data_IF_867241239895
#
_entry.id   IF_867241239895
#
_cell.length_a   1.000
_cell.length_b   1.000
_cell.length_c   1.000
_cell.angle_alpha   90.00
_cell.angle_beta   90.00
_cell.angle_gamma   90.00
#
_symmetry.space_group_name_H-M   'P 1'
#
loop_
_entity.id
_entity.type
_entity.pdbx_description
1 polymer ?
#
# COMPACT_ATOMS: atom_id res chain seq x y z
N UNK A 1 -2.38 0.55 -4.24
CA UNK A 1 -2.04 0.70 -5.78
C UNK A 1 -1.67 2.29 -5.96
N UNK A 2 -2.69 3.16 -6.02
CA UNK A 2 -2.86 4.46 -5.81
C UNK A 2 -1.27 5.46 -5.98
N UNK A 3 -0.45 5.32 -4.87
CA UNK A 3 0.80 5.94 -5.12
C UNK A 3 1.51 5.41 -5.77
N UNK A 4 1.74 3.63 -6.99
CA UNK A 4 1.81 3.82 -8.20
C UNK A 4 1.35 4.86 -9.35
N UNK A 5 -0.27 4.51 -9.33
CA UNK A 5 -0.66 4.84 -10.59
C UNK A 5 -0.50 7.02 -10.37
N UNK A 6 -0.13 7.12 -9.21
CA UNK A 6 0.16 9.00 -8.99
C UNK A 6 1.74 9.00 -9.38
N UNK A 7 2.68 8.00 -9.32
CA UNK A 7 3.88 8.03 -9.88
C UNK A 7 4.27 8.43 -11.53
N UNK A 8 3.25 6.78 -12.17
CA UNK A 8 3.28 6.80 -13.44
C UNK A 8 2.57 8.08 -13.96
N UNK A 9 0.98 8.71 -13.40
CA UNK A 9 0.27 10.39 -13.49
C UNK A 9 1.94 10.95 -14.11
N UNK A 10 2.37 11.33 -12.99
CA UNK A 10 3.49 12.41 -12.41
C UNK A 10 4.35 12.21 -14.21
N UNK A 11 5.27 10.64 -14.09
CA UNK A 11 6.22 10.92 -15.04
C UNK A 11 5.49 10.66 -16.28
N UNK A 12 3.84 10.33 -16.76
CA UNK A 12 3.95 9.89 -18.15
C UNK A 12 2.91 10.84 -19.00
N UNK A 13 2.21 11.71 -17.79
CA UNK A 13 0.89 12.72 -18.39
C UNK A 13 1.03 13.82 -18.04
N UNK A 14 2.87 14.62 -17.65
CA UNK A 14 2.57 15.98 -17.83
C UNK A 14 2.18 16.59 -16.64
N UNK A 15 2.01 16.09 -15.68
CA UNK A 15 1.71 16.47 -14.06
C UNK A 15 2.67 17.25 -13.37
N UNK A 16 4.12 16.52 -13.90
CA UNK A 16 5.67 17.26 -12.44
C UNK A 16 5.37 18.42 -12.47
N UNK A 17 4.73 19.43 -13.55
CA UNK A 17 4.68 20.96 -13.33
C UNK A 17 3.68 21.45 -12.22
N UNK A 18 2.79 20.76 -12.28
CA UNK A 18 2.09 20.58 -11.08
C UNK A 18 1.40 20.19 -9.79
N UNK A 19 2.95 19.54 -9.81
CA UNK A 19 3.10 18.52 -7.71
C UNK A 19 3.90 18.57 -7.65
N UNK A 20 4.09 19.26 -6.86
CA UNK A 20 5.46 19.39 -5.19
C UNK A 20 6.17 18.63 -4.76
N UNK A 21 4.97 17.65 -4.04
CA UNK A 21 5.51 16.55 -3.22
C UNK A 21 4.15 15.33 -3.87
N UNK A 22 4.81 14.12 -3.69
CA UNK A 22 3.82 13.09 -3.71
C UNK A 22 4.38 12.44 -2.46
N UNK A 23 3.75 12.19 -1.30
CA UNK A 23 3.44 10.92 -0.15
C UNK A 23 2.60 10.20 -0.13
N UNK A 24 3.10 8.87 -0.17
CA UNK A 24 2.41 7.66 -0.01
C UNK A 24 2.57 6.82 0.54
N UNK A 25 1.44 6.20 0.80
CA UNK A 25 1.13 5.56 1.90
C UNK A 25 0.45 3.96 1.58
N UNK A 26 1.44 3.54 2.20
CA UNK A 26 1.17 1.93 2.39
C UNK A 26 1.27 1.23 0.58
N UNK A 27 2.32 1.94 -0.09
CA UNK A 27 2.28 1.63 -1.45
C UNK A 27 3.40 0.69 -1.80
N UNK A 28 2.89 -0.13 -2.45
CA UNK A 28 3.59 -1.61 -2.67
C UNK A 28 5.07 -1.03 -3.78
N UNK A 29 5.69 -0.29 -3.75
CA UNK A 29 6.72 0.85 -4.49
C UNK A 29 7.42 -0.87 -5.50
N UNK A 30 7.86 -1.66 -4.56
CA UNK A 30 8.98 -2.82 -5.42
C UNK A 30 7.87 -4.26 -5.54
N UNK A 31 6.92 -3.78 -5.50
CA UNK A 31 5.76 -4.72 -5.65
C UNK A 31 5.17 -6.08 -4.16
N UNK A 32 5.05 -7.29 -4.57
CA UNK A 32 4.64 -8.44 -3.51
C UNK A 32 5.30 -9.72 -4.01
N UNK A 33 6.15 -10.15 -3.47
CA UNK A 33 6.55 -11.58 -3.94
C UNK A 33 5.60 -12.71 -3.62
N UNK A 34 5.10 -12.33 -2.43
CA UNK A 34 3.80 -13.38 -2.63
C UNK A 34 2.33 -13.14 -3.23
N UNK A 35 2.50 -12.15 -4.02
CA UNK A 35 1.67 -11.96 -5.56
C UNK A 35 2.12 -12.65 -6.58
N UNK A 36 3.39 -12.62 -6.29
CA UNK A 36 4.12 -13.22 -7.96
C UNK A 36 3.76 -15.12 -7.49
N UNK A 37 3.85 -15.67 -6.11
CA UNK A 37 3.63 -16.48 -5.45
C UNK A 37 2.41 -17.11 -5.48
N UNK A 38 1.41 -16.58 -5.95
CA UNK A 38 0.12 -16.70 -5.49
C UNK A 38 -0.42 -17.00 -6.97
N UNK A 39 -0.01 -16.14 -7.80
CA UNK A 39 -0.65 -16.23 -9.36
C UNK A 39 -0.28 -17.40 -9.86
N UNK A 40 1.50 -18.25 -9.45
CA UNK A 40 2.43 -18.88 -10.64
C UNK A 40 2.11 -20.70 -9.52
N UNK A 41 1.86 -20.65 -8.33
CA UNK A 41 1.99 -21.66 -7.64
C UNK A 41 0.33 -22.39 -7.20
N UNK A 42 -0.43 -21.54 -6.87
CA UNK A 42 -1.30 -21.77 -6.49
C UNK A 42 -2.52 -22.31 -7.62
N UNK A 43 -4.01 -23.16 -7.28
CA UNK A 43 -4.86 -23.75 -8.43
C UNK A 43 -5.47 -22.77 -8.72
N UNK A 44 -6.09 -22.63 -9.79
CA UNK A 44 -6.67 -21.51 -10.52
C UNK A 44 -8.12 -21.43 -9.93
N UNK A 45 -8.44 -22.19 -9.48
CA UNK A 45 -9.67 -22.53 -8.28
C UNK A 45 -9.63 -21.61 -6.90
N UNK A 46 -8.67 -22.01 -6.29
CA UNK A 46 -7.99 -21.05 -5.11
C UNK A 46 -7.43 -19.94 -5.48
N UNK A 47 -7.16 -19.53 -6.46
CA UNK A 47 -6.94 -18.13 -7.01
C UNK A 47 -8.07 -17.02 -7.07
N UNK A 48 -9.09 -17.91 -7.60
CA UNK A 48 -10.35 -17.16 -8.28
C UNK A 48 -11.07 -17.59 -6.30
N UNK A 49 -10.97 -18.14 -5.86
CA UNK A 49 -11.94 -18.06 -4.42
C UNK A 49 -11.48 -16.72 -3.44
N UNK A 50 -10.07 -16.32 -3.68
CA UNK A 50 -9.56 -15.04 -3.12
C UNK A 50 -10.08 -13.90 -3.88
N UNK A 51 -9.68 -14.34 -5.13
CA UNK A 51 -10.40 -12.64 -6.19
C UNK A 51 -12.09 -12.66 -5.96
N UNK A 52 -12.76 -13.63 -5.77
CA UNK A 52 -14.70 -13.35 -5.30
C UNK A 52 -14.37 -12.78 -4.43
N UNK A 53 -13.39 -13.12 -3.08
CA UNK A 53 -13.67 -12.80 -1.66
C UNK A 53 -13.15 -11.20 -2.29
N UNK A 54 -12.07 -10.85 -2.73
CA UNK A 54 -11.65 -9.13 -2.76
C UNK A 54 -12.62 -8.30 -3.41
N UNK A 55 -13.09 -8.65 -4.39
CA UNK A 55 -13.93 -8.54 -5.47
C UNK A 55 -15.10 -7.92 -4.72
N UNK A 56 -15.71 -8.98 -3.75
CA UNK A 56 -16.73 -8.83 -2.84
C UNK A 56 -17.09 -7.94 -2.27
N UNK A 57 -15.75 -7.65 -1.28
CA UNK A 57 -15.68 -6.47 -0.07
C UNK A 57 -15.41 -5.23 -1.55
N UNK A 58 -14.60 -4.97 -2.51
CA UNK A 58 -14.49 -3.84 -3.13
C UNK A 58 -15.72 -3.30 -3.54
N UNK A 59 -16.85 -4.10 -4.15
CA UNK A 59 -17.83 -4.12 -4.68
C UNK A 59 -18.91 -2.96 -3.26
N UNK A 60 -18.54 -3.78 -1.98
CA UNK A 60 -19.25 -3.20 -0.77
C UNK A 60 -19.07 -1.78 -0.60
N UNK A 61 -17.34 -1.70 -0.52
CA UNK A 61 -16.66 -0.50 -0.89
C UNK A 61 -17.34 0.86 -2.12
N UNK A 62 -18.26 0.70 -3.23
CA UNK A 62 -18.47 1.68 -3.81
C UNK A 62 -17.65 0.86 -5.59
N UNK A 63 -16.81 0.22 -5.35
CA UNK A 63 -16.01 -0.17 -6.86
C UNK A 63 -17.36 -0.78 -7.75
N UNK A 64 -17.77 -0.53 -8.54
CA UNK A 64 -18.77 -1.04 -9.63
C UNK A 64 -18.06 -2.41 -10.39
N UNK A 65 -16.63 -2.10 -10.66
CA UNK A 65 -16.31 -3.37 -11.70
C UNK A 65 -14.87 -4.14 -11.14
N UNK A 66 -14.67 -4.06 -9.54
CA UNK A 66 -13.44 -4.58 -9.39
C UNK A 66 -12.93 -5.49 -9.82
N UNK A 67 -11.77 -5.48 -10.45
CA UNK A 67 -10.42 -6.51 -10.80
C UNK A 67 -9.74 -6.76 -9.79
N UNK A 68 -9.68 -7.85 -8.61
CA UNK A 68 -8.51 -8.17 -8.16
C UNK A 68 -7.30 -8.73 -8.46
N UNK A 69 -7.74 -9.90 -9.65
CA UNK A 69 -6.60 -10.32 -10.22
C UNK A 69 -5.69 -9.68 -11.07
N UNK A 70 -6.07 -8.67 -12.13
CA UNK A 70 -5.80 -7.49 -12.52
C UNK A 70 -4.68 -6.63 -11.46
N UNK A 71 -5.41 -6.11 -10.32
CA UNK A 71 -4.58 -5.41 -9.87
C UNK A 71 -3.52 -6.14 -9.20
N UNK A 72 -3.71 -7.84 -8.65
CA UNK A 72 -2.55 -8.30 -8.14
C UNK A 72 -1.51 -8.84 -9.30
N UNK A 73 -1.72 -8.79 -10.58
CA UNK A 73 -0.59 -8.92 -11.64
C UNK A 73 0.18 -6.99 -12.02
N UNK A 74 -0.20 -6.30 -11.51
CA UNK A 74 -0.01 -5.14 -11.56
C UNK A 74 1.21 -5.09 -9.94
N UNK A 75 1.29 -5.81 -9.53
CA UNK A 75 1.62 -5.50 -7.79
C UNK A 75 2.47 -6.82 -7.76
N UNK A 76 2.84 -7.42 -8.59
CA UNK A 76 4.22 -8.49 -8.62
C UNK A 76 5.25 -7.96 -8.64
N UNK A 77 6.50 -8.60 -8.04
CA UNK A 77 7.69 -7.63 -7.80
C UNK A 77 8.10 -7.50 -9.53
N UNK A 78 8.08 -8.52 -10.17
CA UNK A 78 8.27 -8.29 -11.49
C UNK A 78 7.82 -7.26 -12.02
N UNK A 79 6.83 -6.86 -12.02
CA UNK A 79 5.90 -5.93 -12.78
C UNK A 79 5.96 -4.93 -12.19
N UNK A 80 6.23 -4.57 -10.78
CA UNK A 80 6.65 -3.64 -10.22
C UNK A 80 7.99 -2.64 -10.41
N UNK A 81 8.99 -3.76 -10.82
CA UNK A 81 10.77 -3.55 -11.47
C UNK A 81 10.57 -3.11 -12.39
N UNK A 82 9.83 -3.71 -13.35
CA UNK A 82 9.74 -3.15 -14.96
C UNK A 82 8.83 -2.37 -15.01
N UNK A 83 7.85 -1.38 -13.99
CA UNK A 83 7.50 0.13 -14.61
C UNK A 83 8.34 0.84 -13.83
N UNK A 84 9.15 0.53 -12.25
CA UNK A 84 10.19 1.41 -12.16
C UNK A 84 11.53 2.26 -12.99
N UNK A 85 11.91 0.64 -13.96
CA UNK A 85 12.55 1.14 -14.79
C UNK A 85 12.05 2.30 -15.96
N UNK A 86 10.76 2.26 -16.18
CA UNK A 86 10.36 2.88 -17.10
C UNK A 86 9.03 4.32 -16.30
N UNK A 87 9.23 4.57 -15.08
CA UNK A 87 8.61 5.96 -14.35
C UNK A 87 9.80 6.44 -13.52
N UNK A 88 10.68 7.13 -13.78
CA UNK A 88 11.31 8.01 -13.14
C UNK A 88 10.91 8.79 -12.17
N UNK A 89 11.46 8.83 -10.91
CA UNK A 89 11.02 10.10 -10.35
C UNK A 89 11.49 11.50 -10.70
N UNK A 90 10.85 12.69 -11.04
CA UNK A 90 10.77 13.75 -11.28
C UNK A 90 11.70 14.25 -10.87
N UNK A 91 12.83 15.12 -10.81
CA UNK A 91 13.85 15.51 -9.82
C UNK A 91 13.25 17.14 -9.49
N UNK A 92 12.05 17.48 -9.66
CA UNK A 92 11.08 18.73 -9.57
C UNK A 92 10.17 18.37 -8.94
N UNK A 93 10.11 17.34 -8.31
CA UNK A 93 9.01 16.81 -7.43
C UNK A 93 9.59 16.01 -6.17
N UNK A 94 9.25 16.17 -4.84
CA UNK A 94 9.67 15.50 -3.74
C UNK A 94 8.97 14.63 -3.87
N UNK A 95 9.24 12.86 -3.83
CA UNK A 95 8.61 11.80 -3.23
C UNK A 95 8.50 11.43 -2.00
N UNK A 96 7.93 11.34 -0.78
CA UNK A 96 7.81 10.18 0.09
C UNK A 96 7.19 9.35 0.50
N UNK A 97 7.25 8.44 1.33
CA UNK A 97 6.61 7.10 2.00
C UNK A 97 6.39 6.82 3.31
N UNK A 98 5.18 7.05 3.27
CA UNK A 98 4.92 6.07 4.70
C UNK A 98 4.37 4.73 4.69
N UNK A 99 4.62 4.09 5.73
CA UNK A 99 4.73 2.46 5.65
C UNK A 99 3.82 2.39 7.34
N UNK A 100 2.56 1.22 7.81
CA UNK A 100 2.09 1.23 9.09
C UNK A 100 2.76 -0.76 8.98
N UNK A 101 2.76 -1.10 9.59
CA UNK A 101 2.81 -2.84 10.69
C UNK A 101 2.18 -2.82 11.21
N UNK A 102 1.84 -4.64 11.33
CA UNK A 102 0.73 -5.15 11.52
C UNK A 102 2.13 -6.05 12.63
N UNK A 103 1.70 -6.25 14.10
CA UNK A 103 2.13 -7.28 14.72
C UNK A 103 1.99 -8.54 15.05
N UNK A 104 -0.04 -8.68 14.03
CA UNK A 104 -0.45 -10.43 13.88
C UNK A 104 -1.04 -9.84 13.43
N UNK A 105 -1.59 -10.88 12.47
CA UNK A 105 -2.51 -11.61 11.86
C UNK A 105 -3.95 -10.98 12.38
N UNK A 106 -4.52 -10.84 13.23
CA UNK A 106 -5.64 -10.24 13.87
C UNK A 106 -5.60 -8.43 14.19
N UNK A 107 -4.49 -8.16 13.78
CA UNK A 107 -4.40 -6.55 13.68
C UNK A 107 -5.52 -6.05 12.85
N UNK A 108 -5.49 -6.52 11.47
CA UNK A 108 -6.54 -5.86 10.49
C UNK A 108 -7.83 -7.02 10.30
N UNK A 109 -8.85 -6.50 9.42
CA UNK A 109 -10.06 -7.08 9.63
C UNK A 109 -10.23 -8.04 8.28
N UNK A 110 -10.90 -8.85 8.34
CA UNK A 110 -11.11 -9.52 6.92
C UNK A 110 -11.86 -8.68 5.91
N UNK A 111 -11.68 -8.82 4.86
CA UNK A 111 -10.19 -9.49 3.67
C UNK A 111 -8.95 -9.52 4.20
N UNK A 112 -8.89 -8.03 4.57
CA UNK A 112 -7.23 -7.68 4.42
C UNK A 112 -6.38 -8.07 5.57
N UNK A 113 -6.78 -9.01 6.35
CA UNK A 113 -5.83 -9.53 7.48
C UNK A 113 -5.65 -11.25 6.73
N UNK A 114 -6.11 -11.59 5.59
CA UNK A 114 -6.05 -12.86 5.44
C UNK A 114 -4.33 -13.40 4.64
N UNK A 115 -4.06 -12.59 4.38
CA UNK A 115 -2.56 -12.82 4.00
C UNK A 115 -1.29 -12.25 4.61
N UNK A 116 -1.92 -11.95 5.64
CA UNK A 116 -0.46 -11.40 6.30
C UNK A 116 0.63 -12.34 7.34
N UNK A 117 -0.02 -13.60 7.13
CA UNK A 117 1.17 -14.54 7.62
C UNK A 117 2.07 -15.13 6.08
N UNK A 118 1.11 -15.00 4.90
CA UNK A 118 1.98 -15.34 3.62
C UNK A 118 2.63 -14.23 3.42
N UNK A 119 2.31 -13.22 3.44
CA UNK A 119 3.08 -11.50 3.18
C UNK A 119 4.37 -11.67 4.26
N UNK A 120 4.27 -12.05 5.24
CA UNK A 120 4.96 -12.16 6.36
C UNK A 120 5.76 -12.89 6.06
N UNK A 121 5.82 -14.28 5.75
CA UNK A 121 6.60 -15.20 5.53
C UNK A 121 7.61 -15.19 4.25
N UNK A 122 7.32 -14.40 2.70
CA UNK A 122 7.93 -14.31 1.46
C UNK A 122 8.57 -12.84 1.57
N UNK A 123 7.86 -11.59 2.36
CA UNK A 123 8.09 -10.71 1.99
C UNK A 123 8.43 -9.87 3.40
N UNK A 124 8.47 -10.49 4.84
CA UNK A 124 8.62 -9.81 5.96
C UNK A 124 7.68 -9.33 6.12
N UNK A 125 8.18 -8.17 7.42
CA UNK A 125 7.23 -7.49 8.40
C UNK A 125 6.13 -6.37 7.52
N UNK A 126 4.88 -6.26 7.59
CA UNK A 126 3.83 -5.84 6.90
C UNK A 126 2.89 -5.37 7.45
N UNK A 127 1.60 -4.52 6.98
CA UNK A 127 0.58 -3.94 6.85
C UNK A 127 -0.76 -5.06 6.93
N UNK A 128 -0.55 -6.16 6.54
CA UNK A 128 -1.21 -7.74 6.46
C UNK A 128 -1.27 -7.45 4.51
N UNK A 129 -1.15 -6.76 3.61
CA UNK A 129 -0.95 -6.54 2.32
C UNK A 129 0.22 -6.44 1.68
N UNK A 130 0.80 -4.87 2.62
CA UNK A 130 2.31 -4.71 1.79
C UNK A 130 3.19 -5.10 2.65
N UNK A 131 4.38 -5.27 2.25
CA UNK A 131 6.07 -5.29 2.83
C UNK A 131 6.77 -3.98 3.14
N UNK A 132 7.25 -3.58 4.33
CA UNK A 132 7.97 -2.84 4.57
C UNK A 132 8.49 -2.18 3.74
N UNK A 133 9.64 -3.04 3.00
CA UNK A 133 10.53 -2.87 2.60
C UNK A 133 10.30 -2.96 0.90
N UNK A 134 8.74 -3.20 0.54
CA UNK A 134 7.85 -2.84 -0.06
C UNK A 134 8.01 -1.33 -0.41
N UNK A 135 7.22 -0.83 0.68
CA UNK A 135 6.39 0.52 0.12
C UNK A 135 7.59 1.43 0.71
N UNK A 136 9.33 1.27 1.09
CA UNK A 136 10.05 2.46 1.42
C UNK A 136 10.25 3.25 -0.59
N UNK A 137 10.31 4.14 -0.52
CA UNK A 137 10.37 5.25 -1.22
C UNK A 137 10.43 6.44 -1.17
N UNK A 138 11.41 7.49 -2.36
CA UNK A 138 11.74 8.40 -2.46
C UNK A 138 12.76 8.73 -1.30
N UNK A 139 12.60 10.40 -1.12
CA UNK A 139 13.54 10.97 -0.04
C UNK A 139 13.40 11.36 1.24
N UNK A 140 11.96 10.50 1.46
CA UNK A 140 11.80 10.12 3.50
C UNK A 140 11.39 8.94 3.21
N UNK A 141 11.03 8.16 4.51
CA UNK A 141 10.26 7.27 4.91
C UNK A 141 10.25 7.21 6.61
N UNK A 142 8.98 6.75 6.28
CA UNK A 142 8.25 6.69 7.82
C UNK A 142 7.63 5.93 8.26
N UNK A 143 8.24 4.91 8.78
CA UNK A 143 7.56 3.96 9.54
C UNK A 143 6.20 3.91 10.58
N UNK A 144 5.09 3.69 10.41
CA UNK A 144 4.09 3.75 11.64
C UNK A 144 4.29 2.88 12.49
N UNK A 145 4.74 2.41 13.55
CA UNK A 145 5.14 1.62 14.78
C UNK A 145 4.15 1.94 15.99
N UNK A 146 3.50 1.92 16.45
CA UNK A 146 2.82 2.23 17.29
C UNK A 146 3.22 1.43 18.47
N UNK A 147 3.54 1.92 19.73
CA UNK A 147 3.74 0.89 21.06
C UNK A 147 2.39 -0.17 21.11
N UNK A 148 2.78 -1.11 21.13
CA UNK A 148 1.30 -2.07 21.73
C UNK A 148 1.75 -3.48 20.70
N UNK A 149 0.91 -4.59 21.37
CA UNK A 149 0.82 -6.03 20.64
C UNK A 149 0.05 -5.88 18.73
N UNK A 150 -0.80 -4.72 18.70
CA UNK A 150 -1.12 -4.85 17.72
C UNK A 150 -1.05 -4.25 16.18
N UNK A 151 -0.20 -3.31 16.40
CA UNK A 151 0.52 -2.80 15.20
C UNK A 151 -1.14 -1.88 14.48
N UNK A 152 -0.44 -1.40 13.38
CA UNK A 152 -1.98 -0.78 12.23
C UNK A 152 -1.54 -1.32 10.91
N UNK A 153 -3.06 -1.70 10.58
CA UNK A 153 -3.01 -2.48 9.54
C UNK A 153 -3.40 -1.37 7.80
N UNK A 154 -3.16 -2.05 6.81
CA UNK A 154 -4.06 -1.73 5.87
C UNK A 154 -4.70 -0.59 5.73
N UNK A 155 -5.70 -1.45 6.14
CA UNK A 155 -7.07 -0.50 6.92
C UNK A 155 -7.66 0.88 7.41
N UNK A 156 -6.36 0.45 8.31
CA UNK A 156 -6.13 1.65 10.08
C UNK A 156 -5.71 2.50 9.48
N UNK A 157 -5.03 3.02 8.37
CA UNK A 157 -4.74 4.42 7.70
C UNK A 157 -6.01 5.15 6.87
N UNK A 158 -6.35 4.58 6.31
CA UNK A 158 -7.54 5.01 5.95
C UNK A 158 -9.02 5.17 6.78
N UNK A 159 -9.10 4.84 7.71
CA UNK A 159 -10.12 4.79 9.10
C UNK A 159 -11.45 3.67 8.46
N UNK A 160 -10.70 2.80 7.62
CA UNK A 160 -11.90 2.20 7.23
C UNK A 160 -13.06 1.13 7.80
N UNK A 161 -12.52 1.08 9.10
CA UNK A 161 -13.34 0.00 10.25
C UNK A 161 -13.68 1.16 10.94
N UNK A 162 -13.22 2.26 11.44
CA UNK A 162 -13.68 3.26 12.13
C UNK A 162 -13.16 2.69 13.76
N UNK A 163 -12.20 1.77 13.88
CA UNK A 163 -11.76 1.20 15.15
C UNK A 163 -10.57 2.70 15.66
N UNK A 164 -10.92 2.63 16.96
CA UNK A 164 -10.01 3.26 18.15
C UNK A 164 -8.76 2.50 18.02
N UNK A 165 -7.55 2.55 17.70
CA UNK A 165 -6.07 1.76 17.24
C UNK A 165 -5.41 2.77 18.70
N UNK A 166 -4.74 1.45 20.15
CA UNK A 166 -3.97 2.16 20.66
C UNK A 166 -2.67 2.69 20.40
N UNK A 167 -2.78 3.86 20.49
CA UNK A 167 -1.27 4.79 20.27
C UNK A 167 -0.94 5.08 18.38
N UNK A 168 -2.36 5.14 17.78
CA UNK A 168 -2.93 5.45 16.77
C UNK A 168 -4.06 6.40 16.18
N UNK A 169 -3.66 7.62 15.91
CA UNK A 169 -5.18 8.80 15.62
C UNK A 169 -4.88 9.17 14.35
N UNK A 170 -5.93 8.47 13.34
CA UNK A 170 -5.25 8.18 12.06
C UNK A 170 -5.56 9.90 11.55
N UNK A 171 -6.80 10.89 12.06
CA UNK A 171 -6.98 11.96 11.61
C UNK A 171 -6.09 12.85 12.14
N UNK A 172 -5.27 12.36 13.30
CA UNK A 172 -4.02 13.26 13.85
C UNK A 172 -2.68 13.17 12.62
N UNK A 173 -2.63 11.60 12.54
CA UNK A 173 -1.66 11.45 11.35
C UNK A 173 -1.76 12.12 10.44
N UNK A 174 -2.96 12.41 9.45
CA UNK A 174 -2.93 13.17 8.26
C UNK A 174 -2.77 15.00 8.32
N UNK A 175 -3.30 15.52 9.76
CA UNK A 175 -2.73 16.66 10.14
C UNK A 175 -1.73 16.75 10.27
N UNK A 176 -1.06 15.87 11.32
CA UNK A 176 0.74 15.98 11.22
C UNK A 176 1.39 15.98 9.89
N UNK A 177 1.16 15.01 8.99
CA UNK A 177 1.53 15.25 7.82
C UNK A 177 1.34 16.03 6.85
N UNK A 178 0.22 16.99 6.73
CA UNK A 178 0.24 17.89 6.00
C UNK A 178 1.08 19.27 7.26
N UNK A 179 0.89 19.55 7.85
CA UNK A 179 1.53 20.45 8.52
C UNK A 179 3.10 20.12 8.50
N UNK A 180 3.89 19.06 8.41
CA UNK A 180 4.69 18.61 8.46
C UNK A 180 5.33 18.81 6.71
N UNK A 181 4.64 18.97 5.56
CA UNK A 181 4.81 19.22 4.26
C UNK A 181 4.23 20.84 4.46
N UNK A 182 3.99 21.59 5.04
CA UNK A 182 3.36 23.21 5.10
C UNK A 182 4.90 24.07 5.56
N UNK A 183 5.61 23.08 6.90
CA UNK A 183 6.68 23.49 7.23
C UNK A 183 7.86 23.65 6.63
N UNK A 184 8.23 22.48 6.02
CA UNK A 184 8.77 22.46 5.07
C UNK A 184 8.61 23.11 3.36
N UNK A 185 7.74 24.14 3.29
CA UNK A 185 7.80 25.36 2.49
C UNK A 185 6.84 24.71 1.06
N UNK A 186 6.16 23.27 1.04
CA UNK A 186 5.20 23.10 0.03
C UNK A 186 3.29 23.17 0.46
#
# INVERSE_FOLDING_TARGET
KGGLDARATIAHCGMAPCVATLTTINTPHRGCVFAEYLLNHLPDRMVRRVADTYNAAARHLGDAEPDFMAAVRDLTASACESRNRITPDNPGVVYESVMSVCHKARSGRFPLNMTYRLVNYFDGPNDGLVAVDSAEWGSRFTLLEPAGRRGISHGDVIDLNRENIPGFDVREFYVQLAAGLKDRGY
#
